data_IF_247320440997
#
_entry.id   IF_247320440997
#
_cell.length_a   1.000
_cell.length_b   1.000
_cell.length_c   1.000
_cell.angle_alpha   90.00
_cell.angle_beta   90.00
_cell.angle_gamma   90.00
#
_symmetry.space_group_name_H-M   'P 1'
#
loop_
_entity.id
_entity.type
_entity.pdbx_description
1 polymer ?
#
# COMPACT_ATOMS: atom_id res chain seq x y z
N UNK A 1 18.26 24.67 -38.42
CA UNK A 1 17.28 24.66 -38.79
C UNK A 1 16.00 25.83 -38.28
N UNK A 2 15.76 26.49 -39.05
CA UNK A 2 15.07 27.97 -38.62
C UNK A 2 13.14 27.43 -38.74
N UNK A 3 12.69 27.14 -37.63
CA UNK A 3 11.11 27.07 -37.76
C UNK A 3 10.14 28.57 -38.15
N UNK A 4 9.43 28.83 -39.53
CA UNK A 4 8.85 29.52 -39.69
C UNK A 4 7.42 29.13 -39.37
N UNK A 5 6.99 30.41 -37.95
CA UNK A 5 5.40 30.04 -37.90
C UNK A 5 4.92 30.85 -38.60
N UNK A 6 3.47 30.56 -39.54
CA UNK A 6 2.59 31.62 -39.98
C UNK A 6 1.23 31.49 -39.18
N UNK A 7 0.70 32.48 -38.67
CA UNK A 7 -0.70 32.60 -38.64
C UNK A 7 -1.24 32.78 -39.66
N UNK A 8 -2.81 31.45 -40.19
CA UNK A 8 -3.23 31.56 -40.96
C UNK A 8 -4.45 32.38 -40.87
N UNK A 9 -4.96 32.60 -40.08
CA UNK A 9 -6.26 33.50 -39.96
C UNK A 9 -6.49 33.64 -38.39
N UNK A 10 -6.38 34.67 -37.62
CA UNK A 10 -6.79 35.07 -36.82
C UNK A 10 -8.26 35.66 -36.25
N UNK A 11 -9.04 35.34 -36.11
CA UNK A 11 -10.78 35.58 -35.33
C UNK A 11 -10.34 35.94 -34.02
N UNK A 12 -10.98 37.76 -34.24
CA UNK A 12 -10.77 38.46 -33.33
C UNK A 12 -12.40 37.88 -32.07
N UNK A 13 -13.23 37.22 -32.86
CA UNK A 13 -14.50 37.01 -31.29
C UNK A 13 -14.70 35.33 -32.06
N UNK A 14 -13.89 34.45 -31.97
CA UNK A 14 -13.89 33.43 -31.93
C UNK A 14 -14.55 32.50 -30.23
N UNK A 15 -15.12 32.31 -30.18
CA UNK A 15 -16.13 31.49 -28.97
C UNK A 15 -15.95 29.99 -29.43
N UNK A 16 -15.55 29.74 -28.86
CA UNK A 16 -15.43 27.87 -28.53
C UNK A 16 -16.55 27.14 -28.34
N UNK A 17 -17.22 26.68 -29.55
CA UNK A 17 -18.49 25.94 -29.13
C UNK A 17 -18.35 24.56 -29.02
N UNK A 18 -18.65 23.93 -28.46
CA UNK A 18 -18.48 22.51 -27.84
C UNK A 18 -19.48 22.01 -27.36
N UNK A 19 -19.75 20.56 -27.84
CA UNK A 19 -21.01 19.82 -27.49
C UNK A 19 -20.24 18.66 -26.61
N UNK A 20 -21.01 18.72 -25.39
CA UNK A 20 -21.33 16.94 -24.63
C UNK A 20 -22.44 16.64 -24.40
N UNK A 21 -22.50 15.39 -25.05
CA UNK A 21 -23.77 14.02 -25.32
C UNK A 21 -23.31 13.12 -24.04
N UNK A 22 -24.69 12.61 -23.30
CA UNK A 22 -24.52 11.38 -22.52
C UNK A 22 -23.88 10.16 -23.36
N UNK A 23 -23.41 9.29 -23.37
CA UNK A 23 -22.62 8.27 -23.92
C UNK A 23 -22.94 6.75 -22.94
N UNK A 24 -23.47 5.57 -23.55
CA UNK A 24 -23.51 4.70 -22.64
C UNK A 24 -21.97 4.61 -22.51
N UNK A 25 -21.71 3.69 -20.96
CA UNK A 25 -19.95 2.85 -21.23
C UNK A 25 -19.54 2.21 -21.95
N UNK A 26 -18.67 2.50 -22.31
CA UNK A 26 -17.76 1.84 -23.70
C UNK A 26 -17.62 0.29 -23.08
N UNK A 27 -17.92 -0.60 -23.65
CA UNK A 27 -17.43 -2.14 -23.31
C UNK A 27 -16.26 -2.11 -22.57
N UNK A 28 -15.05 -1.62 -23.28
CA UNK A 28 -13.50 -1.83 -22.79
C UNK A 28 -13.08 -0.67 -23.57
N UNK A 29 -11.69 -0.52 -22.55
CA UNK A 29 -10.78 0.06 -23.12
C UNK A 29 -10.49 2.13 -23.89
N UNK A 30 -11.82 2.57 -23.81
CA UNK A 30 -12.14 3.87 -24.56
C UNK A 30 -11.81 4.57 -23.04
N UNK A 31 -10.64 4.93 -23.06
CA UNK A 31 -10.79 6.12 -22.25
C UNK A 31 -11.27 7.56 -22.48
N UNK A 32 -12.95 7.58 -22.38
CA UNK A 32 -13.47 8.61 -21.92
C UNK A 32 -13.55 9.42 -20.93
N UNK A 33 -12.76 10.82 -21.30
CA UNK A 33 -12.71 11.68 -20.06
C UNK A 33 -14.24 12.13 -19.77
N UNK A 34 -14.41 11.43 -18.17
CA UNK A 34 -16.00 11.96 -18.03
C UNK A 34 -16.30 13.60 -17.53
N UNK A 35 -17.14 13.86 -17.91
CA UNK A 35 -17.61 15.51 -17.33
C UNK A 35 -19.03 15.27 -17.00
N UNK A 36 -18.66 17.19 -16.16
CA UNK A 36 -19.95 17.15 -15.72
C UNK A 36 -20.53 18.71 -15.65
N UNK A 37 -22.28 18.42 -15.46
CA UNK A 37 -22.42 20.17 -16.14
C UNK A 37 -22.75 20.37 -14.60
N UNK A 38 -22.26 21.60 -14.75
CA UNK A 38 -21.99 22.49 -13.27
C UNK A 38 -22.94 23.54 -13.83
N UNK A 39 -23.60 24.03 -12.46
CA UNK A 39 -24.42 25.59 -12.74
C UNK A 39 -23.98 26.25 -11.26
N UNK A 40 -23.66 27.53 -11.24
CA UNK A 40 -23.29 28.49 -9.93
C UNK A 40 -24.51 28.92 -9.43
N UNK A 41 -25.33 28.95 -8.14
CA UNK A 41 -26.21 29.65 -8.01
C UNK A 41 -25.78 30.38 -7.00
N UNK A 42 -26.09 31.79 -7.01
CA UNK A 42 -26.00 33.26 -5.60
C UNK A 42 -27.37 33.45 -5.34
N UNK A 43 -27.24 34.69 -5.06
CA UNK A 43 -28.46 34.96 -4.29
C UNK A 43 -29.07 35.53 -4.86
N UNK A 44 -28.80 36.47 -5.91
CA UNK A 44 -29.22 37.04 -7.13
C UNK A 44 -29.34 36.62 -8.88
N UNK A 45 -29.14 35.82 -8.49
CA UNK A 45 -29.07 34.90 -10.46
C UNK A 45 -28.30 33.40 -10.01
N UNK A 46 -28.60 32.53 -11.75
CA UNK A 46 -27.71 31.10 -11.85
C UNK A 46 -26.54 31.72 -12.99
N UNK A 47 -25.32 31.43 -13.23
CA UNK A 47 -24.77 31.02 -13.86
C UNK A 47 -25.51 30.27 -15.43
N UNK A 48 -24.55 30.22 -16.39
CA UNK A 48 -24.98 29.33 -17.73
C UNK A 48 -24.80 28.28 -17.16
N UNK A 49 -24.91 26.96 -17.65
CA UNK A 49 -24.90 25.44 -17.26
C UNK A 49 -23.36 25.29 -17.99
N UNK A 50 -22.15 24.84 -17.21
CA UNK A 50 -21.15 24.68 -18.50
C UNK A 50 -20.69 22.98 -17.85
N UNK A 51 -20.09 22.56 -19.17
CA UNK A 51 -19.53 21.50 -18.71
C UNK A 51 -18.07 21.41 -18.52
N UNK A 52 -17.86 20.46 -17.41
CA UNK A 52 -16.23 20.48 -17.03
C UNK A 52 -16.21 19.16 -16.85
N UNK A 53 -15.05 18.58 -18.21
CA UNK A 53 -14.36 17.87 -18.29
C UNK A 53 -13.60 17.73 -17.30
N UNK A 54 -13.33 15.93 -16.88
CA UNK A 54 -12.10 15.29 -15.71
C UNK A 54 -10.79 15.98 -16.18
N UNK A 55 -10.55 16.41 -14.90
CA UNK A 55 -9.06 16.86 -14.97
C UNK A 55 -8.99 18.48 -15.40
N UNK A 56 -9.94 18.86 -15.76
CA UNK A 56 -9.99 20.74 -16.80
C UNK A 56 -10.58 21.68 -15.26
N UNK A 57 -9.99 22.72 -15.58
CA UNK A 57 -10.68 23.56 -14.87
C UNK A 57 -10.71 24.57 -15.67
N UNK A 58 -12.08 25.30 -15.46
CA UNK A 58 -13.11 26.10 -16.08
C UNK A 58 -13.19 27.63 -15.42
N UNK A 59 -13.05 28.43 -15.52
CA UNK A 59 -13.56 29.86 -15.23
C UNK A 59 -15.19 29.80 -15.65
N UNK A 60 -15.77 29.91 -14.34
CA UNK A 60 -17.38 30.22 -14.72
C UNK A 60 -17.03 31.57 -14.03
N UNK A 61 -18.24 32.73 -15.02
CA UNK A 61 -18.13 34.02 -14.62
C UNK A 61 -20.06 33.67 -14.12
N UNK A 62 -19.80 34.04 -12.89
CA UNK A 62 -21.38 34.79 -11.94
C UNK A 62 -21.07 36.14 -11.78
N UNK A 63 -22.29 36.13 -11.46
CA UNK A 63 -22.70 37.83 -11.18
C UNK A 63 -22.19 38.46 -10.61
N UNK A 64 -21.07 38.31 -9.37
CA UNK A 64 -20.02 38.82 -8.70
C UNK A 64 -18.65 38.46 -8.35
N UNK A 65 -18.69 37.71 -9.48
CA UNK A 65 -17.51 37.45 -9.92
C UNK A 65 -16.74 36.12 -10.81
N UNK A 66 -15.89 35.99 -11.21
CA UNK A 66 -15.18 34.72 -11.97
C UNK A 66 -14.73 33.77 -10.87
N UNK A 67 -15.69 32.32 -10.69
CA UNK A 67 -14.75 31.36 -9.99
C UNK A 67 -14.21 30.12 -11.08
N UNK A 68 -13.45 29.36 -10.21
CA UNK A 68 -12.85 28.48 -10.81
C UNK A 68 -13.42 26.96 -11.00
N UNK A 69 -14.07 26.19 -11.30
CA UNK A 69 -14.62 24.87 -11.24
C UNK A 69 -13.56 23.76 -11.58
N UNK A 70 -13.44 22.89 -10.96
CA UNK A 70 -12.78 21.62 -11.88
C UNK A 70 -13.45 19.91 -11.45
N UNK A 71 -13.24 19.31 -12.38
CA UNK A 71 -13.41 18.31 -11.88
C UNK A 71 -12.43 17.10 -11.90
N UNK A 72 -12.23 16.89 -10.83
CA UNK A 72 -10.59 15.97 -10.34
C UNK A 72 -10.94 15.11 -9.35
N UNK A 73 -9.78 14.27 -8.86
CA UNK A 73 -9.84 13.49 -8.43
C UNK A 73 -9.56 14.48 -6.79
N UNK A 74 -10.18 14.36 -5.33
CA UNK A 74 -10.08 14.95 -4.28
C UNK A 74 -8.34 14.80 -3.91
N UNK A 75 -7.96 16.32 -3.97
CA UNK A 75 -6.99 16.83 -3.89
C UNK A 75 -6.64 17.09 -2.07
N UNK A 76 -5.53 16.76 -1.24
CA UNK A 76 -5.54 16.41 0.17
C UNK A 76 -3.89 17.42 0.09
N UNK A 77 -4.33 18.64 1.06
CA UNK A 77 -2.97 19.16 1.19
C UNK A 77 -1.96 18.73 2.28
N UNK A 78 -1.02 18.73 2.20
CA UNK A 78 0.12 18.22 3.05
C UNK A 78 0.19 19.24 4.00
N UNK A 79 0.15 18.57 5.43
CA UNK A 79 0.39 19.09 6.47
C UNK A 79 1.99 20.38 6.95
N UNK A 80 2.63 20.04 5.49
CA UNK A 80 3.84 20.70 5.58
C UNK A 80 4.26 21.30 3.93
N UNK A 81 5.06 22.51 3.87
CA UNK A 81 5.37 22.93 2.59
C UNK A 81 6.71 21.89 2.41
N UNK A 82 6.47 21.74 0.59
CA UNK A 82 8.03 21.24 0.05
C UNK A 82 8.72 21.97 -1.32
N UNK A 83 9.58 22.56 -1.06
CA UNK A 83 9.86 23.68 -2.26
C UNK A 83 11.14 22.83 -2.81
N UNK A 84 11.75 23.35 -4.35
CA UNK A 84 12.58 22.54 -4.60
C UNK A 84 13.86 23.60 -4.89
N UNK A 85 14.88 23.30 -3.93
CA UNK A 85 16.12 24.49 -4.03
C UNK A 85 16.32 24.13 -5.57
N UNK A 86 17.14 22.96 -5.57
CA UNK A 86 18.20 22.71 -6.87
C UNK A 86 17.51 21.20 -7.67
N UNK A 87 17.89 21.46 -8.69
CA UNK A 87 17.86 20.51 -9.36
C UNK A 87 18.96 19.82 -10.03
N UNK A 88 18.95 18.62 -10.21
CA UNK A 88 20.07 18.50 -10.84
C UNK A 88 19.90 17.28 -11.96
N UNK A 89 20.72 17.22 -13.31
CA UNK A 89 20.33 15.76 -13.92
C UNK A 89 21.77 15.40 -14.58
N UNK A 90 22.48 14.42 -14.66
CA UNK A 90 23.80 13.85 -15.56
C UNK A 90 23.04 13.74 -17.13
N UNK A 91 23.23 13.74 -17.64
CA UNK A 91 22.87 12.99 -19.26
C UNK A 91 23.67 11.70 -19.44
N UNK A 92 23.67 10.68 -20.11
CA UNK A 92 24.61 10.29 -21.10
C UNK A 92 25.55 10.59 -21.74
N UNK A 93 27.15 10.28 -22.00
CA UNK A 93 27.99 11.14 -22.84
C UNK A 93 27.60 10.22 -24.36
N UNK A 94 27.18 11.53 -24.81
CA UNK A 94 26.90 11.41 -26.21
C UNK A 94 25.46 11.25 -26.54
N UNK A 95 24.49 11.19 -25.53
CA UNK A 95 22.73 11.06 -25.93
C UNK A 95 22.48 12.26 -25.02
N UNK A 96 20.84 12.38 -25.30
CA UNK A 96 20.07 13.59 -24.46
C UNK A 96 19.53 13.26 -23.59
N UNK A 97 20.00 11.30 -23.19
CA UNK A 97 19.11 10.64 -22.52
C UNK A 97 19.42 11.11 -20.84
N UNK A 98 18.75 11.67 -20.18
CA UNK A 98 18.73 11.65 -18.29
C UNK A 98 19.93 10.16 -17.80
N UNK A 99 20.87 9.46 -17.65
CA UNK A 99 21.58 9.16 -16.85
C UNK A 99 21.18 8.97 -15.23
N UNK A 100 20.83 9.95 -14.51
CA UNK A 100 20.55 10.38 -13.25
C UNK A 100 19.92 11.57 -12.83
N UNK A 101 18.77 12.07 -12.42
CA UNK A 101 18.15 13.06 -11.87
C UNK A 101 17.94 12.91 -10.48
N UNK A 102 18.45 14.37 -9.74
CA UNK A 102 18.31 14.50 -8.48
C UNK A 102 17.78 16.09 -7.88
N UNK A 103 17.17 16.15 -6.70
CA UNK A 103 15.88 17.26 -6.21
C UNK A 103 16.56 17.35 -4.82
N UNK A 104 17.23 18.42 -4.50
CA UNK A 104 17.21 19.48 -3.72
C UNK A 104 16.30 19.67 -3.10
N UNK A 105 15.36 19.53 -1.99
CA UNK A 105 14.15 20.13 -1.69
C UNK A 105 14.01 20.58 -0.43
N UNK A 106 13.54 21.79 0.62
CA UNK A 106 13.49 22.51 1.55
C UNK A 106 11.98 21.97 1.87
N UNK A 107 11.76 20.74 3.05
CA UNK A 107 10.38 21.19 3.91
C UNK A 107 10.96 22.01 5.10
N UNK A 108 9.44 22.86 4.85
CA UNK A 108 9.14 23.80 5.57
C UNK A 108 7.80 23.39 6.36
N UNK A 109 7.83 22.79 7.59
CA UNK A 109 7.03 22.13 8.85
C UNK A 109 6.91 22.67 9.72
N UNK A 110 5.40 23.36 10.33
CA UNK A 110 5.30 24.54 11.34
C UNK A 110 5.70 23.25 12.63
N UNK A 111 5.44 22.36 12.74
CA UNK A 111 5.58 21.35 14.21
C UNK A 111 7.41 20.81 13.93
N UNK A 112 7.93 21.08 12.91
CA UNK A 112 9.53 19.95 12.90
C UNK A 112 10.63 21.05 12.66
N UNK A 113 10.02 22.04 12.18
CA UNK A 113 10.76 23.34 11.28
C UNK A 113 11.52 22.91 10.09
N UNK A 114 12.03 23.73 9.61
CA UNK A 114 12.77 23.46 8.33
C UNK A 114 13.94 22.85 8.19
N UNK A 115 13.92 21.51 7.02
CA UNK A 115 15.02 21.10 6.84
C UNK A 115 15.07 20.72 5.33
N UNK A 116 16.01 20.13 5.01
CA UNK A 116 16.85 20.37 3.85
C UNK A 116 16.77 18.62 3.36
N UNK A 117 16.50 18.23 2.12
CA UNK A 117 16.72 16.56 1.79
C UNK A 117 16.76 16.48 0.27
N UNK A 118 17.83 15.71 -0.09
CA UNK A 118 18.31 14.84 -0.99
C UNK A 118 17.00 14.05 -1.58
N UNK A 119 16.50 13.81 -2.84
CA UNK A 119 15.58 12.66 -3.92
C UNK A 119 16.40 12.11 -4.72
N UNK A 120 16.44 11.30 -4.90
CA UNK A 120 17.24 10.63 -6.39
C UNK A 120 15.86 9.56 -6.28
N UNK A 121 15.86 9.12 -7.92
CA UNK A 121 15.93 7.84 -8.53
C UNK A 121 15.75 7.18 -7.67
N UNK A 122 16.35 6.27 -6.97
CA UNK A 122 16.32 5.11 -5.56
C UNK A 122 16.60 5.72 -4.46
N UNK A 123 16.79 6.86 -4.08
CA UNK A 123 16.75 7.23 -2.62
C UNK A 123 14.94 8.28 -2.64
N UNK A 124 14.29 8.05 -1.91
CA UNK A 124 13.32 8.51 -1.93
C UNK A 124 13.03 9.34 -0.49
N UNK A 125 12.39 10.15 -0.27
CA UNK A 125 11.97 11.12 0.81
C UNK A 125 11.36 10.29 1.56
N UNK A 126 11.43 10.07 2.87
CA UNK A 126 10.59 9.30 4.00
C UNK A 126 10.30 10.47 4.84
N UNK A 127 8.91 11.24 5.25
CA UNK A 127 8.94 12.46 6.03
C UNK A 127 7.27 12.43 6.35
N UNK A 128 7.17 12.04 7.34
CA UNK A 128 5.61 12.15 8.75
C UNK A 128 4.94 10.61 7.51
N UNK A 129 5.41 10.04 6.93
CA UNK A 129 4.58 8.70 6.55
C UNK A 129 4.25 9.27 5.10
N UNK A 130 4.73 10.26 4.50
CA UNK A 130 4.51 10.46 2.90
C UNK A 130 5.99 9.92 2.49
N UNK A 131 6.02 9.30 1.86
CA UNK A 131 7.00 8.83 0.53
C UNK A 131 7.15 9.70 -0.84
N UNK A 132 7.98 10.65 -0.66
CA UNK A 132 7.81 11.52 -1.84
C UNK A 132 9.32 10.54 -2.76
N UNK A 133 8.94 10.11 -4.11
CA UNK A 133 9.46 9.68 -5.18
C UNK A 133 9.62 10.67 -6.41
N UNK A 134 11.04 10.63 -7.24
CA UNK A 134 11.61 11.33 -7.52
C UNK A 134 10.61 10.52 -9.35
N UNK A 135 9.64 11.28 -9.72
CA UNK A 135 8.79 11.03 -10.76
C UNK A 135 9.27 10.91 -12.24
N UNK A 136 9.56 12.28 -12.37
CA UNK A 136 10.16 13.12 -13.57
C UNK A 136 10.55 14.11 -13.28
N UNK A 137 10.86 14.69 -14.46
CA UNK A 137 10.97 16.06 -14.65
C UNK A 137 11.07 17.01 -15.49
N UNK A 138 10.65 18.35 -16.08
CA UNK A 138 10.56 19.10 -16.97
C UNK A 138 11.70 19.71 -17.82
N UNK A 139 12.28 19.60 -18.36
CA UNK A 139 13.47 20.17 -19.31
C UNK A 139 12.61 21.22 -19.78
N UNK A 140 12.89 22.78 -18.82
CA UNK A 140 12.57 24.20 -19.69
C UNK A 140 13.58 25.30 -18.52
N UNK A 141 13.07 26.23 -19.14
CA UNK A 141 13.53 27.30 -17.92
C UNK A 141 12.35 27.88 -16.93
N UNK A 142 11.76 28.00 -16.02
CA UNK A 142 12.55 27.03 -15.23
C UNK A 142 12.49 25.55 -15.12
N UNK A 143 13.22 24.76 -14.45
CA UNK A 143 13.51 22.98 -14.82
C UNK A 143 12.73 23.28 -13.64
N UNK A 144 11.58 21.94 -13.71
CA UNK A 144 10.82 21.43 -12.63
C UNK A 144 10.93 19.91 -12.52
N UNK A 145 10.91 19.25 -11.16
CA UNK A 145 10.72 18.15 -10.52
C UNK A 145 9.19 17.75 -10.57
N UNK A 146 9.32 16.56 -10.98
CA UNK A 146 7.52 16.25 -11.05
C UNK A 146 8.15 15.18 -9.80
N UNK A 147 7.45 15.01 -8.63
CA UNK A 147 7.17 14.17 -7.03
C UNK A 147 6.28 13.40 -7.71
N UNK A 148 6.57 11.76 -7.09
CA UNK A 148 4.67 11.16 -6.41
C UNK A 148 4.90 10.81 -5.35
N UNK A 149 3.59 11.11 -4.72
CA UNK A 149 3.80 11.35 -3.65
C UNK A 149 2.57 9.85 -2.92
N UNK A 150 2.93 9.29 -1.65
CA UNK A 150 2.71 7.93 -1.70
C UNK A 150 2.39 8.47 -0.12
N UNK A 151 0.86 8.03 0.81
CA UNK A 151 1.03 7.70 1.98
C UNK A 151 1.44 6.21 2.78
N UNK A 152 2.27 5.92 2.84
CA UNK A 152 2.52 4.75 3.90
C UNK A 152 2.77 4.40 5.05
N UNK A 153 2.12 3.36 5.90
CA UNK A 153 2.41 3.33 7.12
C UNK A 153 4.06 2.93 7.28
N UNK A 154 4.79 2.46 6.33
CA UNK A 154 5.80 2.68 6.15
C UNK A 154 6.15 1.02 6.61
N UNK A 155 7.76 0.80 6.49
CA UNK A 155 8.47 -0.31 6.66
C UNK A 155 8.27 -1.53 7.82
N UNK A 156 7.90 -0.65 8.49
CA UNK A 156 7.63 -1.23 10.03
C UNK A 156 6.28 -2.46 9.92
N UNK A 157 5.38 -2.01 9.78
CA UNK A 157 4.13 -2.78 9.18
C UNK A 157 4.06 -4.07 8.21
N UNK A 158 5.30 -3.82 7.30
CA UNK A 158 5.45 -4.53 6.26
C UNK A 158 6.36 -5.90 7.23
N UNK A 159 7.47 -4.98 7.89
CA UNK A 159 8.17 -6.35 8.72
C UNK A 159 7.54 -7.03 9.67
N UNK A 160 6.46 -6.10 10.55
CA UNK A 160 5.04 -7.11 11.10
C UNK A 160 4.77 -8.41 10.41
N UNK A 161 4.14 -8.02 9.15
CA UNK A 161 3.43 -9.54 7.88
C UNK A 161 4.46 -10.27 7.91
N UNK A 162 5.86 -10.16 7.44
CA UNK A 162 6.98 -10.57 7.30
C UNK A 162 7.02 -11.41 8.22
N UNK A 163 7.45 -10.76 9.36
CA UNK A 163 7.65 -11.87 10.80
C UNK A 163 6.88 -12.39 11.34
N UNK A 164 5.04 -12.35 11.43
CA UNK A 164 3.94 -12.92 11.74
C UNK A 164 4.39 -14.33 10.35
N UNK A 165 4.40 -13.91 9.01
CA UNK A 165 4.61 -15.57 7.90
C UNK A 165 5.61 -16.37 8.43
N UNK A 166 6.84 -15.86 8.51
CA UNK A 166 8.03 -16.42 9.28
C UNK A 166 7.66 -17.32 10.40
N UNK A 167 7.45 -16.54 11.44
CA UNK A 167 6.74 -17.52 12.63
C UNK A 167 5.70 -18.42 12.10
N UNK A 168 4.77 -18.29 11.75
CA UNK A 168 3.93 -19.41 10.99
C UNK A 168 4.75 -20.51 10.69
N UNK A 169 5.55 -20.06 9.59
CA UNK A 169 6.04 -21.50 8.95
C UNK A 169 7.14 -22.02 9.66
N UNK A 170 7.71 -21.35 10.97
CA UNK A 170 8.06 -21.75 11.95
C UNK A 170 7.51 -22.78 13.15
N UNK A 171 6.31 -21.94 12.87
CA UNK A 171 5.65 -23.20 13.91
C UNK A 171 4.88 -24.18 12.98
N UNK A 172 4.67 -24.57 12.14
CA UNK A 172 4.36 -25.50 10.75
C UNK A 172 5.24 -26.33 11.01
N UNK A 173 6.47 -26.56 10.53
CA UNK A 173 6.98 -27.40 10.60
C UNK A 173 8.20 -27.28 11.53
N UNK A 174 8.12 -26.82 12.55
CA UNK A 174 9.38 -27.24 13.75
C UNK A 174 8.50 -27.73 14.86
N UNK A 175 7.95 -26.72 15.72
CA UNK A 175 6.85 -26.39 16.65
C UNK A 175 5.87 -27.47 16.86
N UNK A 176 4.99 -27.92 15.70
CA UNK A 176 3.83 -28.69 15.73
C UNK A 176 4.58 -30.18 15.72
N UNK A 177 5.60 -30.61 14.69
CA UNK A 177 5.75 -32.13 14.49
C UNK A 177 7.00 -32.55 16.00
N UNK A 178 7.37 -31.49 16.57
CA UNK A 178 8.28 -31.69 18.08
C UNK A 178 7.23 -31.88 18.87
N UNK A 179 6.07 -31.63 18.90
CA UNK A 179 4.70 -31.39 19.80
C UNK A 179 4.67 -32.95 19.39
N UNK A 180 4.08 -33.16 18.34
CA UNK A 180 3.28 -34.41 18.25
C UNK A 180 4.34 -35.20 18.70
N UNK A 181 6.06 -35.38 17.92
CA UNK A 181 6.82 -36.26 18.86
C UNK A 181 6.87 -36.34 20.36
N UNK A 182 6.87 -35.55 21.07
CA UNK A 182 6.75 -35.28 22.62
C UNK A 182 5.34 -35.88 23.04
N UNK A 183 3.91 -36.12 22.01
CA UNK A 183 3.28 -36.64 22.90
C UNK A 183 3.31 -38.27 22.37
N UNK A 184 3.79 -38.82 21.10
CA UNK A 184 3.95 -40.40 20.77
C UNK A 184 4.68 -40.59 21.25
N UNK A 185 6.13 -40.28 22.46
CA UNK A 185 6.76 -40.70 22.97
C UNK A 185 6.20 -41.08 24.59
N UNK A 186 5.22 -40.28 24.79
CA UNK A 186 4.50 -40.40 26.05
C UNK A 186 3.52 -41.54 26.04
N UNK A 187 2.73 -41.29 25.01
CA UNK A 187 1.83 -42.60 24.87
C UNK A 187 2.27 -44.02 24.88
N UNK A 188 3.87 -44.25 24.47
CA UNK A 188 4.28 -45.31 24.00
C UNK A 188 4.78 -45.50 25.51
N UNK A 189 5.27 -44.61 26.17
CA UNK A 189 5.62 -44.89 28.07
C UNK A 189 4.58 -45.67 28.42
N UNK A 190 3.48 -44.51 28.59
CA UNK A 190 2.13 -44.72 28.91
C UNK A 190 2.01 -46.64 28.86
N UNK A 191 2.24 -46.71 27.64
CA UNK A 191 1.83 -48.40 27.05
C UNK A 191 2.52 -49.38 27.52
N UNK A 192 3.91 -48.99 28.01
CA UNK A 192 5.15 -49.74 28.39
C UNK A 192 4.72 -50.25 30.23
N UNK A 193 4.30 -49.01 30.53
CA UNK A 193 4.03 -48.94 32.34
C UNK A 193 2.13 -49.65 32.43
N UNK A 194 1.77 -49.72 31.41
CA UNK A 194 0.37 -50.73 31.80
C UNK A 194 1.00 -52.22 31.39
N UNK A 195 1.69 -52.37 30.63
CA UNK A 195 2.22 -53.98 29.96
C UNK A 195 2.87 -54.35 31.38
N UNK A 196 4.08 -53.52 31.58
CA UNK A 196 4.98 -53.85 33.06
C UNK A 196 3.80 -54.16 34.45
N UNK A 197 2.25 -52.71 34.70
CA UNK A 197 2.06 -53.49 35.31
C UNK A 197 0.88 -54.69 35.49
N UNK A 198 0.54 -55.30 34.44
CA UNK A 198 0.17 -56.17 34.12
C UNK A 198 0.62 -57.79 34.28
N UNK A 199 2.03 -57.37 34.04
CA UNK A 199 3.19 -58.84 34.02
C UNK A 199 3.49 -58.93 35.41
N UNK A 200 3.62 -57.68 36.41
CA UNK A 200 4.04 -57.96 37.79
C UNK A 200 2.92 -58.70 38.22
N UNK A 201 3.46 -60.43 38.58
CA UNK A 201 3.29 -60.91 39.64
C UNK A 201 2.21 -60.60 40.74
N UNK A 202 1.20 -60.86 40.95
CA UNK A 202 0.52 -60.85 42.13
C UNK A 202 0.92 -61.40 43.10
N UNK A 203 1.79 -59.79 44.48
CA UNK A 203 2.25 -60.10 45.75
C UNK A 203 1.22 -60.95 46.42
N UNK A 204 0.08 -60.45 46.12
CA UNK A 204 -1.61 -60.87 47.08
C UNK A 204 -1.43 -62.34 47.32
N UNK A 205 -1.03 -63.41 46.02
CA UNK A 205 -1.86 -64.89 45.88
C UNK A 205 -0.63 -65.35 46.34
N UNK A 206 0.61 -64.93 47.53
CA UNK A 206 1.16 -66.18 48.59
C UNK A 206 0.97 -65.76 49.77
N UNK A 207 -0.21 -65.35 50.30
CA UNK A 207 -0.78 -65.25 51.59
C UNK A 207 -2.24 -65.96 51.90
N UNK A 208 -2.53 -66.97 51.58
CA UNK A 208 -3.47 -67.66 52.64
C UNK A 208 -4.18 -68.85 52.46
N UNK A 209 -3.64 -69.96 53.08
CA UNK A 209 -4.89 -70.97 53.93
C UNK A 209 -3.77 -71.80 54.41
N UNK A 210 -3.62 -72.14 55.80
CA UNK A 210 -3.57 -73.57 56.24
C UNK A 210 -4.74 -73.73 56.67
N UNK A 211 -4.88 -75.35 56.74
CA UNK A 211 -5.61 -76.53 57.22
C UNK A 211 -6.55 -77.25 56.70
N UNK A 212 -7.00 -78.07 56.70
CA UNK A 212 -7.39 -79.30 56.93
C UNK A 212 -6.67 -80.61 56.53
N UNK A 213 -6.34 -81.25 57.77
CA UNK A 213 -5.90 -82.77 57.28
C UNK A 213 -7.55 -83.94 57.38
N UNK A 214 -7.42 -85.16 56.99
CA UNK A 214 -8.23 -86.12 57.15
C UNK A 214 -7.54 -87.07 56.90
N UNK A 215 -7.85 -88.47 57.74
CA UNK A 215 -6.69 -89.40 57.68
C UNK A 215 -6.85 -90.83 56.58
N UNK A 216 -6.16 -91.66 56.05
CA UNK A 216 -6.22 -92.78 55.67
C UNK A 216 -6.65 -93.89 56.29
N UNK A 217 -7.91 -95.06 55.65
CA UNK A 217 -7.88 -95.86 56.07
C UNK A 217 -8.56 -97.22 54.79
N UNK A 218 -7.21 -98.17 54.75
CA UNK A 218 -7.73 -99.73 54.10
C UNK A 218 -7.78 -99.55 52.53
N UNK A 219 -7.20 -100.75 52.14
CA UNK A 219 -6.79 -101.65 52.35
C UNK A 219 -6.84 -102.65 51.58
N UNK A 220 -5.96 -103.90 51.07
CA UNK A 220 -5.87 -104.57 49.99
C UNK A 220 -4.88 -104.60 49.14
#
# INVERSE_FOLDING_TARGET
MGMKVTVDRFLERAAPHRTVSPAPPPEKDERRLSAVKVRLQGPRGRSNPEWVVWTEARKVAWESGTATVAYRAPEVALPFQVRLLRFNSDKYPGSSMAATYESWVRVDDPERGVSEHHISMNHPLHYRGYIFFQASFVEGEPMMSIFSVARSPGLPLVYVGVGLISMGVLWMFYLKPMLARRDAARALLAHKERESRHEAPSADAARGRPGAAEPASSGA
#
